data_IF_125487979446
#
_entry.id   IF_125487979446
#
_cell.length_a   1.000
_cell.length_b   1.000
_cell.length_c   1.000
_cell.angle_alpha   90.00
_cell.angle_beta   90.00
_cell.angle_gamma   90.00
#
_symmetry.space_group_name_H-M   'P 1'
#
loop_
_entity.id
_entity.type
_entity.pdbx_description
1 polymer ?
#
# COMPACT_ATOMS: atom_id res chain seq x y z
N UNK A 1 -35.58 -14.60 -7.73
CA UNK A 1 -35.40 -14.74 -6.14
C UNK A 1 -34.73 -13.30 -5.66
N UNK A 2 -35.55 -12.25 -5.43
CA UNK A 2 -35.55 -11.05 -4.90
C UNK A 2 -34.32 -10.38 -5.25
N UNK A 3 -33.46 -9.06 -6.25
CA UNK A 3 -32.79 -8.44 -6.38
C UNK A 3 -32.97 -7.38 -5.34
N UNK A 4 -32.26 -7.23 -4.16
CA UNK A 4 -32.14 -6.08 -3.34
C UNK A 4 -31.20 -5.26 -3.84
N UNK A 5 -31.50 -3.92 -4.53
CA UNK A 5 -31.29 -3.18 -4.90
C UNK A 5 -30.82 -2.08 -4.15
N UNK A 6 -29.65 -2.35 -3.59
CA UNK A 6 -29.11 -1.75 -1.99
C UNK A 6 -28.81 -0.49 -3.16
N UNK A 7 -29.47 0.54 -2.94
CA UNK A 7 -29.38 2.38 -3.10
C UNK A 7 -28.32 2.85 -2.28
N UNK A 8 -26.95 2.72 -2.45
CA UNK A 8 -25.95 3.14 -1.74
C UNK A 8 -26.03 4.92 -1.28
N UNK A 9 -26.72 5.09 -0.49
CA UNK A 9 -26.44 7.05 -0.88
C UNK A 9 -25.15 6.99 -1.29
N UNK A 10 -25.09 7.89 -2.18
CA UNK A 10 -23.59 8.36 -2.84
C UNK A 10 -22.99 9.28 -2.57
N UNK A 11 -22.27 9.15 -1.10
CA UNK A 11 -21.00 9.93 -0.78
C UNK A 11 -20.00 9.76 -1.56
N UNK A 12 -20.06 11.68 -2.10
CA UNK A 12 -19.65 11.49 -3.58
C UNK A 12 -18.25 11.42 -3.69
N UNK A 13 -17.37 10.34 -3.61
CA UNK A 13 -16.04 9.67 -4.31
C UNK A 13 -16.41 8.68 -4.37
N UNK A 14 -17.58 8.02 -4.77
CA UNK A 14 -17.38 6.35 -5.19
C UNK A 14 -17.64 6.54 -6.30
N UNK A 15 -16.97 4.97 -6.72
CA UNK A 15 -17.09 5.24 -8.52
C UNK A 15 -18.19 3.91 -8.11
N UNK A 16 -19.03 4.68 -9.28
CA UNK A 16 -20.40 3.28 -9.50
C UNK A 16 -19.43 1.79 -10.12
N UNK A 17 -20.00 0.44 -9.73
CA UNK A 17 -19.45 -0.54 -10.20
C UNK A 17 -20.51 -1.40 -10.38
N UNK A 18 -20.76 -2.46 -11.30
CA UNK A 18 -21.65 -3.40 -11.50
C UNK A 18 -21.63 -4.46 -11.47
N UNK A 19 -21.06 -4.98 -10.68
CA UNK A 19 -20.13 -6.71 -10.24
C UNK A 19 -20.27 -7.14 -8.72
N UNK A 20 -20.61 -8.67 -8.88
CA UNK A 20 -20.68 -8.90 -7.25
C UNK A 20 -19.25 -9.24 -6.81
N UNK A 21 -18.41 -9.55 -7.30
CA UNK A 21 -17.09 -8.93 -6.86
C UNK A 21 -16.51 -8.37 -6.02
N UNK A 22 -17.35 -7.07 -5.62
CA UNK A 22 -16.33 -5.90 -5.86
C UNK A 22 -17.54 -5.28 -4.26
N UNK A 23 -17.17 -4.85 -3.37
CA UNK A 23 -18.43 -4.04 -2.15
C UNK A 23 -18.03 -2.52 -2.53
N UNK A 24 -16.89 -2.25 -2.66
CA UNK A 24 -16.44 -0.57 -2.56
C UNK A 24 -15.21 -0.58 -3.90
N UNK A 25 -15.31 0.64 -4.60
CA UNK A 25 -14.71 0.81 -5.78
C UNK A 25 -14.27 2.48 -5.26
N UNK A 26 -13.21 2.99 -5.23
CA UNK A 26 -12.52 4.35 -5.09
C UNK A 26 -10.85 4.76 -5.41
N UNK A 27 -11.24 6.13 -6.49
CA UNK A 27 -9.99 6.26 -7.27
C UNK A 27 -9.30 7.60 -6.40
N UNK A 28 -8.36 6.59 -6.59
CA UNK A 28 -7.00 7.75 -5.51
C UNK A 28 -5.97 8.19 -5.97
N UNK A 29 -5.84 9.20 -5.87
CA UNK A 29 -4.55 10.11 -6.70
C UNK A 29 -3.20 10.57 -5.54
N UNK A 30 -1.87 9.96 -6.45
CA UNK A 30 -1.24 10.17 -4.87
C UNK A 30 -0.74 11.73 -4.62
N UNK A 31 -0.58 12.11 -3.26
CA UNK A 31 -1.07 13.66 -2.93
C UNK A 31 0.52 13.85 -3.42
N UNK A 32 0.62 14.98 -3.80
CA UNK A 32 2.34 16.49 -3.85
C UNK A 32 2.65 15.87 -2.36
N UNK A 33 3.85 16.03 -2.62
CA UNK A 33 5.00 16.29 -1.89
C UNK A 33 4.25 16.99 -0.50
N UNK A 34 3.66 18.32 -0.80
CA UNK A 34 3.76 19.23 0.27
C UNK A 34 2.32 18.71 0.71
N UNK A 35 1.66 18.07 0.74
CA UNK A 35 0.25 17.42 1.26
C UNK A 35 0.54 16.07 1.76
N UNK A 36 1.49 15.57 2.25
CA UNK A 36 2.04 14.52 2.75
C UNK A 36 1.92 14.48 3.86
N UNK A 37 0.66 13.25 4.42
CA UNK A 37 0.77 14.31 5.80
C UNK A 37 1.72 13.15 6.39
N UNK A 38 2.54 12.12 5.67
CA UNK A 38 3.77 11.12 6.42
C UNK A 38 5.03 12.00 6.70
N UNK A 39 4.83 12.84 5.83
CA UNK A 39 6.11 13.66 6.16
C UNK A 39 6.29 15.12 6.51
N UNK A 40 4.94 15.62 6.25
CA UNK A 40 5.33 17.49 6.60
C UNK A 40 4.85 17.59 8.22
N UNK A 41 4.43 17.01 8.97
CA UNK A 41 4.22 17.32 10.32
C UNK A 41 5.93 16.94 10.99
N UNK A 42 6.45 15.79 10.60
CA UNK A 42 7.56 15.01 10.75
C UNK A 42 8.62 16.39 10.57
N UNK A 43 8.37 16.84 9.13
CA UNK A 43 9.68 17.76 8.76
C UNK A 43 9.69 18.85 9.92
N UNK A 44 8.12 19.33 10.24
CA UNK A 44 8.03 20.53 11.14
C UNK A 44 8.55 20.22 12.69
N UNK A 45 7.82 18.74 12.50
CA UNK A 45 8.64 18.44 14.17
C UNK A 45 10.34 18.24 14.21
N UNK A 46 11.10 18.22 13.21
CA UNK A 46 12.26 18.35 13.95
C UNK A 46 13.06 19.15 13.38
N UNK A 47 12.06 20.16 12.14
CA UNK A 47 13.01 21.50 12.80
C UNK A 47 12.40 22.37 13.99
N UNK A 48 11.40 22.20 14.57
CA UNK A 48 11.25 22.82 15.98
C UNK A 48 12.48 21.70 17.18
N UNK A 49 12.96 20.43 17.13
CA UNK A 49 14.05 19.92 17.97
C UNK A 49 15.05 20.67 17.35
N UNK A 50 15.33 21.10 16.39
CA UNK A 50 16.38 21.67 15.79
C UNK A 50 16.40 23.34 16.64
N UNK A 51 15.52 23.69 16.37
CA UNK A 51 15.51 25.44 16.79
C UNK A 51 15.45 25.30 18.18
N UNK A 52 15.34 24.12 18.99
CA UNK A 52 15.07 24.08 20.66
C UNK A 52 16.76 23.50 20.86
N UNK A 53 17.45 22.73 20.17
CA UNK A 53 18.91 22.42 20.43
C UNK A 53 19.77 23.40 20.14
N UNK A 54 19.52 24.80 18.82
CA UNK A 54 20.08 25.96 19.29
C UNK A 54 19.78 27.14 20.24
N UNK A 55 18.45 26.78 20.95
CA UNK A 55 17.98 28.01 21.36
C UNK A 55 18.91 28.28 22.40
N UNK A 56 18.67 29.49 23.17
CA UNK A 56 19.80 30.20 23.93
C UNK A 56 19.80 29.39 25.42
N UNK A 57 20.54 29.59 25.38
CA UNK A 57 20.69 28.61 27.20
C UNK A 57 20.32 29.63 28.07
N UNK A 58 19.54 28.79 29.03
CA UNK A 58 19.30 29.70 30.03
C UNK A 58 20.10 30.07 31.00
N UNK A 59 20.25 31.38 31.84
CA UNK A 59 21.79 31.84 32.21
C UNK A 59 21.75 30.48 33.59
N UNK A 60 22.94 30.47 33.90
CA UNK A 60 22.66 29.32 35.21
C UNK A 60 22.13 29.94 36.42
N UNK A 61 22.84 31.36 36.58
CA UNK A 61 21.92 32.01 37.68
C UNK A 61 20.90 32.28 37.96
N UNK A 62 20.05 31.96 36.82
CA UNK A 62 18.25 32.47 36.68
C UNK A 62 17.68 30.95 37.40
N UNK A 63 18.43 29.60 36.63
CA UNK A 63 17.68 28.61 36.90
C UNK A 63 18.49 28.49 38.84
N UNK A 64 19.34 28.51 38.97
CA UNK A 64 20.06 28.09 40.83
C UNK A 64 19.45 29.03 41.73
N UNK A 65 18.69 30.16 40.84
CA UNK A 65 17.98 30.99 41.75
C UNK A 65 16.52 30.31 41.85
N UNK A 66 16.15 29.50 41.39
CA UNK A 66 14.89 29.08 40.68
C UNK A 66 14.62 28.15 41.61
N UNK A 67 15.63 27.06 41.56
CA UNK A 67 15.59 25.55 42.09
C UNK A 67 15.73 26.24 43.61
N UNK A 68 16.94 26.95 44.29
CA UNK A 68 17.16 26.98 45.41
C UNK A 68 15.77 27.64 46.47
N UNK A 69 15.20 27.94 45.73
CA UNK A 69 13.44 28.36 46.66
C UNK A 69 12.61 27.07 47.07
N UNK A 70 12.61 25.79 46.35
CA UNK A 70 11.98 25.12 46.09
C UNK A 70 12.18 23.32 45.85
N UNK A 71 14.02 23.02 46.57
CA UNK A 71 14.23 21.81 46.02
C UNK A 71 14.81 21.89 47.41
N UNK A 72 14.48 20.66 48.37
CA UNK A 72 15.41 19.99 49.29
C UNK A 72 17.18 19.69 49.18
N UNK A 73 17.50 19.77 49.64
CA UNK A 73 19.35 19.63 49.82
C UNK A 73 20.16 18.67 49.04
N UNK A 74 19.40 17.34 49.05
CA UNK A 74 19.98 16.07 48.45
C UNK A 74 19.68 15.77 46.63
N UNK A 75 18.78 16.94 46.03
CA UNK A 75 18.77 16.85 44.88
C UNK A 75 19.78 17.61 43.66
N UNK A 76 20.80 17.57 44.17
CA UNK A 76 22.35 18.32 43.33
C UNK A 76 22.11 18.29 41.97
N UNK A 77 20.88 18.11 40.79
CA UNK A 77 21.18 17.70 39.60
C UNK A 77 21.58 18.70 38.79
N UNK A 78 23.21 18.63 38.83
CA UNK A 78 24.32 19.02 38.39
C UNK A 78 23.74 19.87 36.51
N UNK A 79 22.59 20.90 36.82
CA UNK A 79 21.75 21.11 35.07
C UNK A 79 22.81 21.99 34.85
N UNK A 80 24.41 21.67 34.12
CA UNK A 80 24.84 22.59 33.07
C UNK A 80 23.79 23.12 31.93
N UNK A 81 24.80 23.81 31.45
CA UNK A 81 24.35 24.69 30.54
C UNK A 81 23.57 24.17 29.01
N UNK A 82 24.27 22.82 28.76
CA UNK A 82 23.64 22.00 27.97
C UNK A 82 22.40 21.52 28.36
N UNK A 83 21.15 22.06 29.47
CA UNK A 83 19.82 20.96 29.53
C UNK A 83 18.92 21.28 27.98
N UNK A 84 18.87 22.64 27.65
CA UNK A 84 17.96 23.01 26.10
C UNK A 84 18.91 21.91 24.90
N UNK A 85 19.71 21.80 24.77
CA UNK A 85 20.42 21.07 23.75
C UNK A 85 20.15 19.38 24.42
N UNK A 86 20.33 19.06 25.35
CA UNK A 86 20.40 17.39 25.95
C UNK A 86 18.24 17.24 25.47
N UNK A 87 18.00 18.21 26.22
CA UNK A 87 16.20 18.00 26.13
C UNK A 87 15.40 17.94 24.61
N UNK A 88 16.50 18.63 23.27
CA UNK A 88 16.71 18.95 22.07
C UNK A 88 16.62 17.27 21.18
N UNK A 89 18.30 17.20 21.81
CA UNK A 89 18.20 16.02 21.30
C UNK A 89 17.70 14.54 21.84
N UNK A 90 16.93 14.55 23.30
CA UNK A 90 15.95 13.65 23.63
C UNK A 90 14.03 13.80 22.64
N UNK A 91 14.51 15.14 22.41
CA UNK A 91 12.90 15.04 21.67
C UNK A 91 13.09 15.00 20.01
N UNK A 92 14.14 14.63 19.81
CA UNK A 92 14.45 14.78 18.12
C UNK A 92 14.86 13.11 18.20
N UNK A 93 15.20 11.95 18.96
CA UNK A 93 14.99 10.79 19.34
C UNK A 93 13.27 9.94 19.07
N UNK A 94 12.87 10.69 20.03
CA UNK A 94 11.37 10.54 20.40
C UNK A 94 10.73 10.68 19.17
N UNK A 95 10.85 11.85 18.14
CA UNK A 95 10.37 12.43 17.28
C UNK A 95 10.84 11.16 16.00
N UNK A 96 11.78 10.96 16.26
CA UNK A 96 12.62 9.40 15.06
C UNK A 96 11.77 8.24 15.86
N UNK A 97 11.69 7.92 16.70
CA UNK A 97 11.44 6.69 17.05
C UNK A 97 9.66 7.15 16.64
N UNK A 98 8.79 7.66 17.28
CA UNK A 98 7.50 7.80 16.12
C UNK A 98 7.09 7.45 14.92
N UNK A 99 8.22 8.59 14.34
CA UNK A 99 8.42 8.41 12.54
C UNK A 99 8.43 7.25 12.01
N UNK A 100 9.30 6.16 12.58
CA UNK A 100 9.75 5.30 12.19
C UNK A 100 8.36 4.07 12.22
N UNK A 101 7.60 4.41 13.77
CA UNK A 101 6.59 3.61 13.91
C UNK A 101 5.14 3.99 12.92
N UNK A 102 5.16 5.17 12.70
CA UNK A 102 4.25 5.69 11.44
C UNK A 102 4.13 4.89 10.13
N UNK A 103 5.52 5.25 9.41
CA UNK A 103 5.97 4.45 7.92
C UNK A 103 6.00 2.95 8.06
N UNK A 104 6.12 2.10 9.44
CA UNK A 104 5.89 0.99 9.57
C UNK A 104 4.06 0.73 9.54
N UNK A 105 3.44 1.51 10.00
CA UNK A 105 2.32 2.00 10.10
C UNK A 105 1.65 1.62 8.82
N UNK A 106 1.77 2.20 8.05
CA UNK A 106 1.61 2.74 6.79
C UNK A 106 2.11 1.68 5.77
N UNK A 107 2.79 1.02 5.59
CA UNK A 107 3.55 0.10 5.35
C UNK A 107 2.76 -1.30 5.88
N UNK A 108 2.40 -1.56 6.54
CA UNK A 108 1.25 -2.61 7.19
C UNK A 108 -0.47 -2.65 6.99
N UNK A 109 -0.83 -1.35 7.01
CA UNK A 109 -2.12 -1.13 7.21
C UNK A 109 -2.68 -0.16 5.58
N UNK A 110 -3.00 -0.91 4.60
CA UNK A 110 -3.28 -0.30 2.84
C UNK A 110 -4.38 0.80 3.42
N UNK A 111 -5.26 1.42 4.70
CA UNK A 111 -6.37 2.39 4.89
C UNK A 111 -5.34 3.20 5.14
N UNK A 112 -4.46 2.77 6.17
CA UNK A 112 -4.00 4.35 6.61
C UNK A 112 -3.10 4.52 5.48
N UNK A 113 -2.16 3.82 4.71
CA UNK A 113 -1.27 4.47 3.48
C UNK A 113 -2.38 5.02 2.28
N UNK A 114 -3.44 4.28 2.06
CA UNK A 114 -4.75 5.53 1.29
C UNK A 114 -4.95 6.59 1.84
N UNK A 115 -5.11 6.79 2.96
CA UNK A 115 -5.51 8.20 3.80
C UNK A 115 -4.44 9.37 3.97
N UNK A 116 -2.99 8.89 3.93
CA UNK A 116 -1.94 9.85 4.29
C UNK A 116 -1.20 10.00 2.95
N UNK A 117 -1.14 9.05 1.93
CA UNK A 117 -0.05 9.08 0.61
C UNK A 117 -0.96 9.31 -0.31
N UNK A 118 -2.35 8.88 -0.28
CA UNK A 118 -3.03 9.73 -1.43
C UNK A 118 -4.73 10.72 -1.26
N UNK A 119 -4.81 11.21 -1.78
CA UNK A 119 -6.24 11.71 -2.05
C UNK A 119 -6.94 11.39 -2.91
N UNK A 120 -8.53 11.38 -2.15
CA UNK A 120 -9.44 10.30 -3.25
C UNK A 120 -10.43 11.40 -3.80
N UNK A 121 -10.27 11.43 -5.02
CA UNK A 121 -10.58 11.89 -6.72
C UNK A 121 -12.21 11.53 -6.58
N UNK A 122 -12.70 12.97 -6.29
CA UNK A 122 -14.18 12.40 -6.73
C UNK A 122 -14.65 12.25 -8.20
N UNK A 123 -15.14 11.76 -8.32
CA UNK A 123 -15.93 11.65 -9.82
C UNK A 123 -16.96 12.38 -9.96
N UNK A 124 -17.09 13.48 -10.92
CA UNK A 124 -18.35 13.87 -11.32
C UNK A 124 -18.52 13.82 -13.07
N UNK A 125 -19.79 13.29 -13.50
CA UNK A 125 -19.84 12.78 -14.67
C UNK A 125 -20.76 14.52 -15.01
N UNK A 126 -19.86 14.76 -16.52
CA UNK A 126 -20.34 16.14 -17.65
C UNK A 126 -20.37 15.44 -18.83
N UNK A 127 -21.22 15.59 -19.91
CA UNK A 127 -20.57 15.34 -21.28
C UNK A 127 -20.50 13.79 -21.94
N UNK A 128 -20.85 12.66 -20.77
CA UNK A 128 -19.93 11.70 -21.34
C UNK A 128 -18.43 11.38 -20.82
N UNK A 129 -17.99 12.03 -20.25
CA UNK A 129 -16.74 12.23 -19.51
C UNK A 129 -17.06 11.72 -17.97
N UNK A 130 -16.04 10.85 -17.16
CA UNK A 130 -15.81 10.92 -15.44
C UNK A 130 -14.58 11.90 -15.39
N UNK A 131 -14.70 12.82 -14.74
CA UNK A 131 -14.07 13.86 -14.17
C UNK A 131 -13.85 13.92 -12.53
N UNK A 132 -12.37 13.99 -12.19
CA UNK A 132 -12.32 13.25 -10.77
C UNK A 132 -11.39 14.77 -10.53
N UNK A 133 -12.05 15.36 -9.54
CA UNK A 133 -11.35 16.23 -8.65
C UNK A 133 -11.01 15.90 -7.55
N UNK A 134 -10.01 17.07 -6.97
CA UNK A 134 -9.23 17.27 -5.56
C UNK A 134 -9.83 18.20 -5.14
N UNK A 135 -9.87 17.83 -3.62
CA UNK A 135 -9.83 19.58 -3.22
C UNK A 135 -9.03 20.31 -2.71
N UNK A 136 -7.51 20.58 -2.70
CA UNK A 136 -6.74 21.33 -2.99
C UNK A 136 -6.37 22.29 -4.33
N UNK A 137 -6.95 22.10 -5.46
CA UNK A 137 -6.77 22.79 -6.25
C UNK A 137 -7.97 21.91 -7.63
N UNK A 138 -8.62 22.80 -8.16
CA UNK A 138 -9.58 22.52 -9.23
C UNK A 138 -8.68 22.08 -10.40
N UNK A 139 -7.88 20.85 -10.40
CA UNK A 139 -7.60 20.20 -12.43
C UNK A 139 -8.58 19.81 -12.79
N UNK A 140 -9.12 20.23 -13.83
CA UNK A 140 -10.38 19.62 -14.55
C UNK A 140 -9.15 18.04 -15.09
N UNK A 141 -9.55 17.10 -14.46
CA UNK A 141 -8.82 15.77 -15.32
C UNK A 141 -9.87 15.29 -15.63
N UNK A 142 -10.18 15.38 -17.62
CA UNK A 142 -10.77 14.91 -18.55
C UNK A 142 -10.56 13.07 -18.32
N UNK A 143 -11.23 12.48 -18.23
CA UNK A 143 -10.54 11.12 -18.30
C UNK A 143 -11.30 10.74 -19.64
N UNK A 144 -9.78 11.50 -20.90
CA UNK A 144 -9.96 11.53 -21.78
C UNK A 144 -8.95 10.89 -22.72
N UNK A 145 -9.03 9.82 -22.91
CA UNK A 145 -7.90 8.68 -23.54
C UNK A 145 -6.91 8.77 -23.45
N UNK A 146 -6.15 9.35 -22.86
CA UNK A 146 -4.90 9.46 -22.28
C UNK A 146 -5.11 9.79 -20.58
N UNK A 147 -4.64 8.48 -20.06
CA UNK A 147 -4.43 8.08 -18.74
C UNK A 147 -3.58 8.89 -17.87
N UNK A 148 -4.05 10.04 -17.57
CA UNK A 148 -2.74 10.54 -16.52
C UNK A 148 -2.40 9.56 -15.62
N UNK A 149 -1.43 9.84 -15.73
CA UNK A 149 -0.23 8.17 -15.02
C UNK A 149 -0.13 7.96 -13.72
N UNK A 150 -1.03 8.43 -12.56
CA UNK A 150 -0.92 8.45 -11.74
C UNK A 150 -2.43 8.01 -10.48
N UNK A 151 -3.46 7.87 -11.58
CA UNK A 151 -4.81 7.01 -10.96
C UNK A 151 -4.46 5.51 -9.94
N UNK A 152 -4.98 5.38 -8.60
CA UNK A 152 -4.93 4.04 -8.76
C UNK A 152 -6.21 3.94 -7.82
N UNK A 153 -6.66 2.47 -8.38
CA UNK A 153 -8.16 2.08 -7.70
C UNK A 153 -7.92 1.34 -6.27
N UNK A 154 -8.56 2.11 -5.49
CA UNK A 154 -8.90 0.70 -4.16
C UNK A 154 -10.17 0.28 -4.28
N UNK A 155 -9.49 -1.37 -4.26
CA UNK A 155 -11.06 -2.15 -3.94
C UNK A 155 -11.11 -3.02 -2.88
N UNK A 156 -12.10 -2.80 -2.46
CA UNK A 156 -12.72 -3.74 -1.28
C UNK A 156 -13.35 -4.56 -2.00
N UNK A 157 -13.53 -5.76 -1.34
CA UNK A 157 -13.81 -7.24 -1.68
C UNK A 157 -15.07 -7.07 -0.81
N UNK A 158 -16.19 -8.05 -1.31
CA UNK A 158 -17.25 -8.58 -0.01
C UNK A 158 -16.66 -9.18 0.60
N UNK A 159 -17.41 -9.30 2.26
CA UNK A 159 -17.19 -9.95 3.10
C UNK A 159 -16.56 -11.56 2.95
N UNK A 160 -15.31 -11.88 3.30
CA UNK A 160 -14.85 -13.61 3.38
C UNK A 160 -14.40 -13.28 1.33
N UNK A 161 -14.62 -12.23 1.12
CA UNK A 161 -13.52 -12.59 -0.60
C UNK A 161 -12.44 -11.88 -0.33
N UNK A 162 -11.57 -12.50 0.56
CA UNK A 162 -9.95 -11.63 0.49
C UNK A 162 -9.38 -10.40 1.19
N UNK A 163 -8.52 -9.64 0.35
CA UNK A 163 -8.19 -8.38 1.20
C UNK A 163 -8.07 -7.29 -0.02
N UNK A 164 -8.51 -6.04 0.87
CA UNK A 164 -8.29 -5.14 0.47
C UNK A 164 -7.30 -4.47 -0.53
N UNK A 165 -7.42 -4.48 -2.24
CA UNK A 165 -6.10 -3.81 -2.85
C UNK A 165 -5.83 -2.49 -3.63
N UNK A 166 -4.51 -2.24 -3.73
CA UNK A 166 -4.96 -0.76 -4.40
C UNK A 166 -4.19 -1.52 -6.04
N UNK A 167 -4.83 -1.32 -7.00
CA UNK A 167 -4.67 -1.53 -7.99
C UNK A 167 -4.21 -0.17 -8.94
N UNK A 168 -3.31 -0.98 -9.98
CA UNK A 168 -2.82 0.32 -11.03
C UNK A 168 -3.92 0.03 -11.87
N UNK A 169 -4.37 1.30 -12.32
CA UNK A 169 -5.20 1.37 -13.67
C UNK A 169 -4.18 1.58 -14.77
N UNK A 170 -4.75 0.52 -16.04
CA UNK A 170 -3.95 0.74 -16.99
C UNK A 170 -4.73 1.39 -18.26
N UNK A 171 -3.82 1.17 -19.23
CA UNK A 171 -4.68 1.91 -20.32
C UNK A 171 -4.42 0.87 -21.94
N UNK A 172 -5.26 0.23 -22.15
CA UNK A 172 -5.09 -0.23 -23.76
C UNK A 172 -4.63 0.87 -24.66
N UNK A 173 -4.13 1.00 -25.57
CA UNK A 173 -4.19 1.76 -26.48
C UNK A 173 -4.39 1.68 -27.78
N UNK A 174 -4.65 0.14 -28.04
CA UNK A 174 -5.12 -0.72 -29.29
C UNK A 174 -6.34 -1.03 -29.20
N UNK A 175 -6.88 -0.89 -27.97
CA UNK A 175 -8.22 -1.48 -27.66
C UNK A 175 -9.32 0.01 -26.94
N UNK A 176 -8.38 0.74 -27.04
CA UNK A 176 -8.80 2.03 -26.04
C UNK A 176 -9.90 1.81 -24.94
N UNK A 177 -9.54 0.59 -24.47
CA UNK A 177 -9.71 0.65 -23.01
C UNK A 177 -8.61 0.88 -21.82
N UNK A 178 -9.47 1.24 -20.98
CA UNK A 178 -9.28 1.21 -19.29
C UNK A 178 -9.70 0.20 -18.69
N UNK A 179 -8.93 -0.60 -17.91
CA UNK A 179 -9.05 -1.73 -16.93
C UNK A 179 -7.79 -1.74 -16.09
N UNK A 180 -8.23 -2.40 -15.04
CA UNK A 180 -7.66 -2.90 -13.97
C UNK A 180 -7.50 -4.64 -13.52
N UNK A 181 -6.60 -5.20 -12.75
CA UNK A 181 -6.74 -6.07 -12.23
C UNK A 181 -6.75 -6.69 -11.12
N UNK A 182 -7.85 -7.24 -10.28
CA UNK A 182 -8.43 -7.45 -8.84
C UNK A 182 -8.29 -8.96 -8.80
N UNK A 183 -7.89 -8.97 -7.94
CA UNK A 183 -8.02 -11.27 -7.56
C UNK A 183 -7.91 -11.65 -9.24
N UNK A 184 -6.54 -11.50 -10.13
CA UNK A 184 -6.50 -12.14 -11.17
C UNK A 184 -8.08 -11.74 -12.30
N UNK A 185 -8.73 -11.03 -12.06
CA UNK A 185 -9.67 -10.82 -13.25
C UNK A 185 -10.17 -9.23 -13.45
N UNK A 186 -10.32 -9.13 -14.63
CA UNK A 186 -10.16 -8.31 -15.30
C UNK A 186 -11.23 -7.55 -15.10
N UNK A 187 -10.74 -5.62 -14.55
CA UNK A 187 -12.21 -4.87 -14.74
C UNK A 187 -12.15 -4.07 -15.74
N UNK A 188 -13.02 -3.61 -16.90
CA UNK A 188 -12.74 -2.66 -18.00
C UNK A 188 -13.57 -1.48 -17.38
N UNK A 189 -13.55 -0.33 -17.77
CA UNK A 189 -14.46 0.67 -17.69
C UNK A 189 -15.50 0.51 -19.33
N UNK A 190 -16.51 0.48 -18.61
CA UNK A 190 -18.05 0.36 -19.79
C UNK A 190 -17.79 1.81 -20.37
N UNK A 191 -17.90 2.07 -21.96
CA UNK A 191 -18.23 3.64 -22.02
C UNK A 191 -19.89 4.14 -21.65
N UNK A 192 -20.55 3.40 -21.70
CA UNK A 192 -21.92 3.73 -21.96
C UNK A 192 -22.14 4.44 -20.73
N UNK A 193 -22.03 3.50 -19.58
CA UNK A 193 -22.71 3.63 -18.39
C UNK A 193 -21.33 4.05 -17.35
N UNK A 194 -20.04 4.36 -17.93
CA UNK A 194 -19.20 4.85 -17.46
C UNK A 194 -18.41 3.83 -15.82
N UNK A 195 -19.31 2.97 -16.15
CA UNK A 195 -18.74 1.49 -15.16
C UNK A 195 -17.54 1.00 -14.96
N UNK A 196 -16.90 0.38 -14.09
CA UNK A 196 -16.59 -0.65 -13.95
C UNK A 196 -16.99 -2.08 -14.33
N UNK A 197 -17.12 -2.79 -14.99
CA UNK A 197 -17.10 -3.94 -15.26
C UNK A 197 -16.43 -5.05 -15.46
N UNK A 198 -16.49 -6.28 -14.75
CA UNK A 198 -15.88 -7.22 -14.82
C UNK A 198 -16.16 -8.15 -16.42
N UNK A 199 -14.93 -8.20 -17.04
CA UNK A 199 -14.94 -8.90 -18.32
C UNK A 199 -16.34 -10.10 -18.46
N UNK A 200 -17.28 -9.85 -19.61
CA UNK A 200 -18.02 -10.86 -19.56
C UNK A 200 -17.90 -11.88 -20.43
N UNK A 201 -18.14 -12.72 -20.57
CA UNK A 201 -17.92 -13.83 -21.20
C UNK A 201 -19.24 -14.47 -22.32
N UNK A 202 -19.63 -14.69 -23.54
CA UNK A 202 -20.57 -14.92 -23.97
C UNK A 202 -20.86 -16.04 -24.23
N UNK A 203 -21.73 -16.22 -22.89
CA UNK A 203 -21.87 -17.61 -22.59
C UNK A 203 -23.79 -17.83 -22.70
N UNK A 204 -24.23 -17.03 -23.10
CA UNK A 204 -25.61 -16.71 -23.27
C UNK A 204 -26.63 -16.63 -24.49
N UNK A 205 -25.42 -17.60 -25.50
CA UNK A 205 -26.08 -17.37 -26.86
C UNK A 205 -27.47 -18.31 -26.49
N UNK A 206 -28.16 -18.29 -27.93
CA UNK A 206 -28.98 -19.59 -28.00
C UNK A 206 -28.23 -20.82 -28.64
N UNK A 207 -28.67 -22.57 -28.37
CA UNK A 207 -27.92 -23.44 -28.49
C UNK A 207 -27.54 -23.57 -30.04
N UNK A 208 -28.74 -22.72 -31.16
CA UNK A 208 -28.71 -22.35 -32.94
C UNK A 208 -27.57 -21.63 -32.68
N UNK A 209 -27.22 -20.65 -32.48
CA UNK A 209 -25.52 -19.80 -32.60
C UNK A 209 -24.49 -20.56 -32.34
N UNK A 210 -24.42 -21.51 -31.14
CA UNK A 210 -23.05 -22.51 -31.03
C UNK A 210 -23.22 -23.23 -31.72
N UNK A 211 -24.57 -24.02 -32.56
CA UNK A 211 -24.33 -25.46 -33.44
C UNK A 211 -24.20 -24.71 -34.78
N UNK A 212 -23.88 -23.64 -35.13
CA UNK A 212 -23.63 -22.84 -36.16
C UNK A 212 -22.47 -22.43 -36.07
N UNK A 213 -21.65 -22.43 -35.45
CA UNK A 213 -20.65 -21.58 -34.95
C UNK A 213 -19.33 -22.62 -35.78
N UNK A 214 -18.26 -22.17 -37.15
CA UNK A 214 -16.87 -22.79 -37.42
C UNK A 214 -15.78 -22.67 -36.95
N UNK A 215 -16.07 -21.59 -35.93
CA UNK A 215 -14.40 -21.37 -35.36
C UNK A 215 -14.60 -20.10 -35.70
N UNK A 216 -13.03 -19.41 -35.18
CA UNK A 216 -12.63 -18.63 -35.14
C UNK A 216 -11.69 -17.72 -36.47
N UNK A 217 -11.92 -16.63 -36.87
CA UNK A 217 -11.13 -16.02 -37.98
C UNK A 217 -9.43 -15.89 -37.00
N UNK A 218 -8.59 -15.52 -38.26
CA UNK A 218 -7.26 -15.65 -37.77
C UNK A 218 -7.44 -14.00 -37.06
N UNK A 219 -7.79 -12.85 -37.51
CA UNK A 219 -7.76 -11.50 -36.99
C UNK A 219 -8.89 -11.46 -35.94
N UNK A 220 -10.07 -12.04 -35.68
CA UNK A 220 -10.92 -12.29 -34.51
C UNK A 220 -9.81 -13.02 -33.45
N UNK A 221 -9.22 -14.03 -33.68
CA UNK A 221 -8.15 -14.83 -32.81
C UNK A 221 -7.56 -13.55 -31.83
N UNK A 222 -6.96 -12.52 -32.68
CA UNK A 222 -6.13 -11.67 -32.04
C UNK A 222 -7.23 -10.45 -31.34
N UNK A 223 -7.86 -10.05 -31.55
CA UNK A 223 -8.86 -9.59 -30.95
C UNK A 223 -9.30 -9.93 -30.09
N UNK A 224 -9.92 -10.90 -29.88
CA UNK A 224 -10.05 -12.23 -28.88
C UNK A 224 -8.96 -12.31 -27.68
N UNK A 225 -7.78 -12.16 -28.41
CA UNK A 225 -6.78 -12.76 -27.93
C UNK A 225 -6.55 -11.27 -26.59
N UNK A 226 -6.21 -9.94 -27.09
CA UNK A 226 -6.01 -9.22 -26.25
C UNK A 226 -6.94 -8.95 -25.13
N UNK A 227 -8.61 -8.91 -25.26
CA UNK A 227 -9.76 -8.97 -25.13
C UNK A 227 -9.53 -9.31 -23.57
N UNK A 228 -9.59 -11.12 -23.65
CA UNK A 228 -9.62 -11.95 -23.05
C UNK A 228 -8.33 -12.43 -22.35
N UNK A 229 -7.06 -12.10 -22.80
CA UNK A 229 -5.65 -12.63 -22.38
C UNK A 229 -5.64 -14.05 -23.35
N UNK A 230 -4.18 -14.63 -22.87
CA UNK A 230 -3.83 -15.87 -23.34
C UNK A 230 -4.98 -16.67 -22.08
N UNK A 231 -4.96 -17.77 -22.76
CA UNK A 231 -5.62 -19.38 -21.75
C UNK A 231 -3.94 -19.90 -21.00
N UNK A 232 -3.76 -19.13 -19.99
CA UNK A 232 -2.70 -19.67 -18.87
C UNK A 232 -2.94 -18.88 -17.68
N UNK A 233 -3.03 -20.90 -17.03
CA UNK A 233 -3.20 -20.45 -15.59
C UNK A 233 -1.98 -20.16 -14.77
N UNK A 234 -1.81 -18.96 -14.56
CA UNK A 234 -0.24 -18.61 -14.02
C UNK A 234 -0.49 -18.34 -12.43
N UNK A 235 0.07 -19.44 -11.59
CA UNK A 235 0.08 -18.88 -10.38
C UNK A 235 0.95 -17.50 -9.79
N UNK A 236 0.85 -16.50 -9.35
CA UNK A 236 1.92 -15.47 -9.08
C UNK A 236 2.70 -15.97 -7.56
N UNK A 237 4.11 -16.00 -7.84
CA UNK A 237 4.70 -16.44 -6.67
C UNK A 237 5.22 -15.29 -5.76
N UNK A 238 5.11 -15.64 -4.63
CA UNK A 238 5.34 -14.03 -3.77
C UNK A 238 6.93 -14.27 -3.90
N UNK A 239 7.39 -12.82 -3.67
CA UNK A 239 8.78 -12.22 -3.97
C UNK A 239 9.57 -13.10 -2.45
N UNK A 240 10.82 -12.95 -2.35
CA UNK A 240 11.80 -13.29 -1.65
C UNK A 240 11.44 -12.99 -0.48
N UNK A 241 11.53 -11.30 -0.63
CA UNK A 241 11.42 -10.41 0.23
C UNK A 241 9.65 -10.47 1.52
N UNK A 242 8.43 -10.72 0.69
CA UNK A 242 7.23 -10.85 0.93
C UNK A 242 7.29 -11.91 1.91
N UNK A 243 7.74 -13.31 1.72
CA UNK A 243 7.89 -14.54 2.66
C UNK A 243 8.87 -14.39 4.34
N UNK A 244 10.18 -13.22 3.64
CA UNK A 244 10.95 -13.20 4.80
C UNK A 244 10.37 -12.05 5.87
N UNK A 245 9.38 -10.83 5.50
CA UNK A 245 8.97 -10.29 6.45
C UNK A 245 7.62 -10.71 7.01
N UNK A 246 7.03 -11.52 6.17
CA UNK A 246 6.20 -12.66 6.65
C UNK A 246 6.61 -13.64 8.07
N UNK A 247 7.90 -13.89 7.97
CA UNK A 247 8.93 -14.70 8.84
C UNK A 247 9.71 -13.58 9.95
N UNK A 248 10.20 -13.17 9.41
CA UNK A 248 10.58 -11.50 10.55
C UNK A 248 9.42 -11.32 11.38
N UNK A 249 8.33 -11.14 11.11
CA UNK A 249 7.10 -10.67 11.89
C UNK A 249 7.00 -12.28 12.96
N UNK A 250 7.54 -13.09 12.96
CA UNK A 250 6.91 -13.90 13.98
C UNK A 250 7.66 -13.80 15.01
N UNK A 251 7.06 -14.02 16.32
CA UNK A 251 6.88 -13.28 17.64
C UNK A 251 8.16 -14.37 17.93
N UNK A 252 8.99 -15.33 17.71
CA UNK A 252 10.46 -15.63 18.45
C UNK A 252 11.16 -15.34 17.32
N UNK A 253 11.30 -15.26 16.70
CA UNK A 253 12.66 -14.14 15.41
C UNK A 253 12.78 -12.88 16.27
N UNK A 254 11.56 -12.32 16.12
CA UNK A 254 11.61 -10.74 16.77
C UNK A 254 12.25 -10.58 18.36
N UNK A 255 11.87 -11.95 19.29
CA UNK A 255 12.46 -11.87 20.36
C UNK A 255 13.71 -11.92 20.44
N UNK A 256 14.45 -13.25 19.66
CA UNK A 256 15.63 -12.94 19.97
C UNK A 256 16.27 -12.28 19.42
N UNK A 257 16.13 -11.27 17.95
CA UNK A 257 16.77 -10.00 17.97
C UNK A 257 16.62 -8.92 18.68
N UNK A 258 15.82 -8.83 19.62
CA UNK A 258 15.97 -7.91 20.41
C UNK A 258 16.75 -8.14 21.73
N UNK A 259 16.42 -9.68 21.94
CA UNK A 259 17.58 -10.01 23.12
C UNK A 259 19.06 -9.63 22.81
N UNK A 260 19.56 -9.97 21.57
CA UNK A 260 20.67 -9.78 21.03
C UNK A 260 20.92 -8.65 20.51
N UNK A 261 20.00 -7.94 20.64
CA UNK A 261 20.12 -6.25 20.43
C UNK A 261 20.34 -5.37 22.31
N UNK A 262 19.76 -6.34 23.21
CA UNK A 262 19.83 -6.04 24.16
C UNK A 262 21.77 -6.20 25.10
N UNK A 263 21.80 -7.43 24.18
CA UNK A 263 23.72 -7.77 24.86
C UNK A 263 24.12 -6.98 24.02
N UNK A 264 23.97 -6.44 22.90
CA UNK A 264 24.97 -5.35 22.34
C UNK A 264 25.04 -4.35 22.84
N UNK A 265 24.19 -3.50 23.56
CA UNK A 265 23.96 -2.49 24.34
C UNK A 265 25.14 -2.55 25.60
N UNK A 266 25.32 -3.48 26.08
CA UNK A 266 25.85 -3.46 27.58
C UNK A 266 27.37 -3.48 27.13
N UNK A 267 28.03 -4.48 26.54
CA UNK A 267 29.87 -4.33 26.26
C UNK A 267 29.87 -5.56 25.17
N UNK A 268 29.20 -6.09 24.80
CA UNK A 268 29.62 -7.46 24.07
C UNK A 268 28.83 -7.24 22.34
N UNK A 269 28.98 -6.34 21.82
CA UNK A 269 28.92 -6.07 21.00
C UNK A 269 29.57 -7.04 19.54
N UNK A 270 30.87 -7.27 19.60
CA UNK A 270 31.44 -8.36 18.45
C UNK A 270 30.69 -9.27 18.69
N UNK A 271 30.82 -10.17 19.42
CA UNK A 271 30.48 -11.47 20.06
C UNK A 271 28.31 -11.86 19.15
N UNK A 272 27.67 -10.53 19.96
CA UNK A 272 26.89 -10.34 19.65
C UNK A 272 26.30 -9.85 18.34
N UNK A 273 26.87 -9.14 17.34
CA UNK A 273 27.17 -9.20 16.06
C UNK A 273 27.11 -10.72 15.42
N UNK A 274 28.15 -11.38 15.66
CA UNK A 274 27.97 -13.13 14.77
C UNK A 274 26.82 -13.46 15.04
N UNK A 275 26.49 -13.74 16.36
CA UNK A 275 24.85 -14.17 16.82
C UNK A 275 23.39 -13.80 16.19
N UNK A 276 23.72 -12.64 15.43
CA UNK A 276 22.85 -11.45 14.93
C UNK A 276 22.83 -12.38 13.38
N UNK A 277 24.20 -12.39 12.83
CA UNK A 277 23.87 -12.68 11.47
C UNK A 277 24.05 -14.45 11.50
N UNK A 278 24.25 -15.21 12.73
CA UNK A 278 23.96 -16.88 12.47
C UNK A 278 22.27 -16.83 12.67
N UNK A 279 21.90 -16.17 13.05
CA UNK A 279 20.33 -15.33 13.40
C UNK A 279 19.67 -15.58 12.09
N UNK A 280 20.12 -14.36 11.18
CA UNK A 280 19.68 -13.93 9.70
C UNK A 280 20.17 -14.77 8.82
N UNK A 281 21.17 -15.67 8.83
CA UNK A 281 21.81 -16.39 7.85
C UNK A 281 20.72 -17.95 7.57
N UNK A 282 20.52 -18.59 8.94
CA UNK A 282 18.99 -19.21 9.21
C UNK A 282 18.12 -19.23 9.00
N UNK A 283 17.28 -17.59 9.20
CA UNK A 283 15.97 -17.90 8.65
C UNK A 283 16.07 -17.33 7.30
N UNK A 284 17.54 -16.41 6.73
CA UNK A 284 17.35 -16.91 5.33
C UNK A 284 16.76 -18.51 4.55
N UNK A 285 18.21 -19.23 4.90
CA UNK A 285 17.85 -20.51 4.53
C UNK A 285 16.59 -20.86 4.70
N UNK A 286 15.70 -20.34 5.91
CA UNK A 286 13.97 -21.29 6.30
C UNK A 286 13.28 -20.67 4.67
N UNK A 287 13.39 -19.85 4.51
CA UNK A 287 12.77 -18.73 3.63
C UNK A 287 12.82 -19.30 2.25
N UNK A 288 14.07 -19.77 1.87
CA UNK A 288 14.72 -20.34 0.65
C UNK A 288 14.26 -21.90 0.48
N UNK A 289 14.25 -22.47 1.90
CA UNK A 289 13.30 -24.09 1.93
C UNK A 289 12.11 -23.98 1.45
N UNK A 290 11.44 -22.73 2.21
CA UNK A 290 9.94 -22.59 1.71
C UNK A 290 9.29 -22.35 0.16
N UNK A 291 10.29 -21.50 -0.17
CA UNK A 291 9.91 -21.20 -1.06
C UNK A 291 10.32 -22.15 -2.60
N UNK A 292 11.50 -22.72 -2.30
CA UNK A 292 11.72 -24.28 -2.76
C UNK A 292 10.62 -25.65 -3.14
N UNK A 293 9.71 -25.41 -2.02
CA UNK A 293 8.64 -26.22 -2.11
C UNK A 293 7.35 -26.02 -2.75
N UNK A 294 7.35 -24.03 -2.29
CA UNK A 294 6.30 -23.62 -3.67
C UNK A 294 6.74 -23.76 -4.75
N UNK A 295 7.88 -23.80 -5.40
CA UNK A 295 8.29 -23.75 -6.98
C UNK A 295 8.01 -25.53 -7.18
N UNK A 296 8.24 -26.14 -6.35
CA UNK A 296 7.71 -27.61 -6.93
C UNK A 296 6.65 -27.91 -7.03
N UNK A 297 5.42 -27.66 -6.23
CA UNK A 297 4.35 -27.50 -5.97
C UNK A 297 3.81 -26.73 -7.74
N UNK A 298 4.28 -25.70 -8.00
CA UNK A 298 4.10 -24.98 -9.10
C UNK A 298 4.80 -26.27 -10.48
N UNK A 299 5.74 -26.48 -10.52
CA UNK A 299 6.23 -27.67 -11.38
C UNK A 299 5.38 -28.57 -11.52
N UNK A 300 4.88 -29.53 -10.44
CA UNK A 300 3.53 -30.62 -10.82
C UNK A 300 2.96 -30.35 -11.97
N UNK A 301 2.30 -28.78 -12.48
CA UNK A 301 1.40 -28.08 -13.15
C UNK A 301 1.44 -29.38 -14.34
N UNK A 302 0.35 -29.61 -15.21
CA UNK A 302 0.94 -30.15 -16.91
C UNK A 302 1.06 -29.42 -17.60
N UNK A 303 1.81 -29.61 -18.58
CA UNK A 303 2.44 -28.98 -19.49
C UNK A 303 1.16 -28.58 -20.82
N UNK A 304 1.12 -27.69 -21.50
CA UNK A 304 0.08 -27.51 -22.34
C UNK A 304 0.67 -28.66 -23.60
N UNK A 305 -0.69 -29.48 -23.79
CA UNK A 305 -0.80 -30.37 -24.84
C UNK A 305 -1.02 -29.86 -26.13
N UNK A 306 -0.70 -30.33 -27.54
CA UNK A 306 -1.14 -29.96 -28.68
C UNK A 306 -2.73 -30.54 -28.59
N UNK A 307 -3.64 -29.87 -28.95
CA UNK A 307 -5.00 -30.19 -29.22
C UNK A 307 -4.98 -30.56 -31.29
N UNK A 308 -5.12 -31.75 -31.24
CA UNK A 308 -5.58 -31.69 -33.07
C UNK A 308 -6.91 -32.01 -33.53
#
# INVERSE_FOLDING_TARGET
>A
MTSDSQSSRNNGGEVSFATKNISKLSLYRKSPFYLRLDLVPFLLLYGFCYWVYFSPQIPKDFVQNMLNKNIPEYAHWNFQVYAWSLVGLWLAIIAAFFHVIFILLEYWHIWIRCKMQYTLTKTTQKDGYMYTYTYTYIMYVYLKKEVDVGVIAYVIPPLHCGEDALCKIEYNATSDELYFIFQQMKYRLDDETNTFVELQFPLHHSILHYASTKGLKTDEVKSLTEKYGTNGFNIPMPQFWEIFQEHATAPFFLFQVFCVGLWCLDEYWKYSLFTLFMLIVFEVMMVKRRMGNMQLVRNMRSKPFRLY
#
